data_IF_704773973998
#
_entry.id   IF_704773973998
#
_cell.length_a   1.000
_cell.length_b   1.000
_cell.length_c   1.000
_cell.angle_alpha   90.00
_cell.angle_beta   90.00
_cell.angle_gamma   90.00
#
_symmetry.space_group_name_H-M   'P 1'
#
loop_
_entity.id
_entity.type
_entity.pdbx_description
1 polymer ?
#
# COMPACT_ATOMS: atom_id res chain seq x y z
N UNK A 1 22.74 -3.73 -6.11
CA UNK A 1 22.59 -3.12 -7.35
C UNK A 1 23.93 -3.24 -8.18
N UNK A 2 24.75 -3.61 -7.98
CA UNK A 2 25.67 -3.59 -8.93
C UNK A 2 25.82 -4.42 -9.57
N UNK A 3 25.36 -5.81 -9.32
CA UNK A 3 25.20 -6.86 -10.46
C UNK A 3 23.37 -7.33 -10.08
N UNK A 4 23.22 -7.87 -11.26
CA UNK A 4 21.98 -8.39 -11.59
C UNK A 4 21.92 -9.57 -12.34
N UNK A 5 21.41 -10.89 -11.82
CA UNK A 5 20.88 -12.02 -12.45
C UNK A 5 19.37 -12.37 -12.43
N UNK A 6 19.46 -12.76 -13.72
CA UNK A 6 17.78 -13.29 -14.29
C UNK A 6 17.49 -14.35 -13.37
N UNK A 7 16.28 -14.38 -12.80
CA UNK A 7 15.62 -15.32 -12.29
C UNK A 7 14.32 -16.15 -12.71
N UNK A 8 13.69 -15.76 -13.59
CA UNK A 8 12.20 -15.91 -13.77
C UNK A 8 12.07 -17.05 -14.71
N UNK A 9 13.60 -17.67 -15.04
CA UNK A 9 13.49 -19.34 -15.32
C UNK A 9 13.89 -19.79 -14.70
N UNK A 10 14.14 -20.30 -13.43
CA UNK A 10 15.16 -20.87 -12.69
C UNK A 10 14.05 -21.86 -12.45
N UNK A 11 14.84 -23.08 -11.82
CA UNK A 11 13.95 -23.91 -12.14
C UNK A 11 12.89 -24.27 -11.33
N UNK A 12 11.67 -24.85 -11.76
CA UNK A 12 10.28 -25.02 -11.38
C UNK A 12 9.63 -23.75 -11.73
N UNK A 13 9.96 -22.66 -11.79
CA UNK A 13 9.38 -21.67 -12.55
C UNK A 13 8.48 -22.28 -14.15
N UNK A 14 7.93 -21.17 -14.37
CA UNK A 14 7.00 -21.77 -15.97
C UNK A 14 8.40 -21.47 -16.58
N UNK A 15 8.91 -22.45 -17.91
CA UNK A 15 10.23 -22.34 -19.12
C UNK A 15 10.15 -21.74 -19.93
N UNK A 16 8.71 -21.92 -20.46
CA UNK A 16 8.08 -21.35 -22.02
C UNK A 16 7.12 -20.32 -21.73
N UNK A 17 6.66 -19.96 -22.89
CA UNK A 17 5.78 -18.86 -23.19
C UNK A 17 5.81 -17.48 -22.45
N UNK A 18 5.23 -16.21 -22.44
CA UNK A 18 5.11 -15.39 -22.15
C UNK A 18 4.97 -15.41 -20.46
N UNK A 19 5.34 -14.52 -19.39
CA UNK A 19 5.38 -14.24 -18.53
C UNK A 19 4.89 -12.85 -18.24
N UNK A 20 2.96 -12.93 -17.06
CA UNK A 20 2.84 -11.48 -17.13
C UNK A 20 3.17 -10.87 -15.97
N UNK A 21 2.45 -10.27 -15.11
CA UNK A 21 2.25 -10.17 -13.71
C UNK A 21 2.91 -11.09 -12.96
N UNK A 22 4.43 -10.55 -11.92
CA UNK A 22 4.52 -11.44 -11.29
C UNK A 22 4.51 -10.73 -9.75
N UNK A 23 4.18 -10.89 -8.83
CA UNK A 23 4.41 -10.56 -7.65
C UNK A 23 5.09 -11.68 -6.65
N UNK A 24 6.06 -11.20 -5.87
CA UNK A 24 6.73 -11.62 -4.92
C UNK A 24 7.27 -11.07 -3.74
N UNK A 25 7.09 -11.83 -2.65
CA UNK A 25 7.38 -11.59 -0.88
C UNK A 25 8.56 -12.51 -0.21
N UNK A 26 9.09 -12.09 0.34
CA UNK A 26 10.23 -12.55 0.95
C UNK A 26 9.41 -12.44 2.86
N UNK A 27 9.99 -14.03 3.32
CA UNK A 27 9.37 -14.22 4.79
C UNK A 27 10.54 -13.69 5.57
N UNK A 28 10.09 -12.73 6.23
CA UNK A 28 11.09 -12.05 7.10
C UNK A 28 11.39 -12.89 8.15
N UNK A 29 10.48 -14.05 8.71
CA UNK A 29 10.60 -15.29 9.39
C UNK A 29 12.43 -16.19 9.31
N UNK A 30 11.87 -15.87 7.83
CA UNK A 30 13.19 -17.13 7.00
C UNK A 30 13.47 -16.35 5.79
N UNK A 31 14.84 -15.78 5.66
CA UNK A 31 14.70 -15.19 4.27
C UNK A 31 14.82 -15.97 3.01
N UNK A 32 15.46 -17.40 3.39
CA UNK A 32 15.59 -18.20 2.27
C UNK A 32 14.33 -18.64 1.87
N UNK A 33 13.28 -18.28 2.45
CA UNK A 33 12.07 -18.55 2.03
C UNK A 33 10.98 -17.37 0.96
N UNK A 34 10.54 -18.07 0.03
CA UNK A 34 10.21 -16.59 -1.29
C UNK A 34 8.83 -17.33 -1.22
N UNK A 35 8.01 -16.50 -2.00
CA UNK A 35 6.84 -16.80 -2.59
C UNK A 35 6.62 -15.86 -3.32
N UNK A 36 6.18 -16.52 -5.05
CA UNK A 36 5.84 -15.61 -6.01
C UNK A 36 4.18 -15.83 -5.90
N UNK A 37 3.74 -15.16 -7.00
CA UNK A 37 2.30 -15.19 -7.69
C UNK A 37 2.89 -14.80 -9.52
N UNK A 38 2.56 -15.90 -9.96
CA UNK A 38 2.96 -15.54 -11.39
C UNK A 38 2.00 -15.97 -12.39
N UNK A 39 1.29 -14.70 -12.91
CA UNK A 39 0.44 -14.77 -14.59
C UNK A 39 1.02 -15.40 -15.35
N UNK A 40 0.42 -16.56 -15.82
CA UNK A 40 1.32 -17.40 -17.06
C UNK A 40 -0.15 -18.21 -17.22
N UNK A 41 -0.11 -18.85 -18.38
CA UNK A 41 -0.81 -19.71 -19.15
C UNK A 41 -0.01 -21.03 -19.78
N UNK A 42 -0.27 -22.00 -19.25
CA UNK A 42 -1.27 -22.44 -18.76
C UNK A 42 -0.72 -22.92 -17.11
N UNK A 43 0.66 -22.76 -16.85
CA UNK A 43 1.24 -22.38 -15.55
C UNK A 43 1.16 -21.27 -14.94
N UNK A 44 0.54 -20.48 -14.88
CA UNK A 44 0.06 -19.62 -13.81
C UNK A 44 -0.66 -20.16 -12.19
N UNK A 45 -0.10 -19.29 -11.04
CA UNK A 45 -0.12 -19.75 -10.05
C UNK A 45 1.00 -19.64 -8.86
N UNK A 46 0.78 -19.85 -7.58
CA UNK A 46 1.59 -19.55 -6.58
C UNK A 46 2.98 -20.63 -6.69
N UNK A 47 4.17 -19.83 -6.34
CA UNK A 47 5.29 -20.68 -6.44
C UNK A 47 6.09 -20.23 -4.94
N UNK A 48 6.88 -21.49 -4.55
CA UNK A 48 7.72 -21.04 -3.43
C UNK A 48 9.09 -21.75 -3.68
N UNK A 49 9.80 -20.73 -3.25
CA UNK A 49 10.72 -20.65 -2.88
C UNK A 49 11.32 -21.19 -1.25
N UNK A 50 12.76 -22.30 -1.20
CA UNK A 50 13.04 -22.31 0.44
C UNK A 50 14.81 -22.30 0.19
N UNK A 51 15.00 -21.76 -0.81
CA UNK A 51 16.71 -21.42 -1.34
C UNK A 51 17.04 -20.15 -1.97
N UNK A 52 16.09 -19.26 -1.19
CA UNK A 52 16.46 -17.83 -2.03
C UNK A 52 16.00 -17.64 -3.79
N UNK A 53 15.41 -18.35 -4.22
CA UNK A 53 15.00 -17.97 -5.43
C UNK A 53 15.94 -19.27 -6.53
N UNK A 54 16.48 -20.10 -5.99
CA UNK A 54 17.46 -20.68 -6.95
C UNK A 54 16.63 -21.89 -7.19
N UNK A 55 15.80 -22.47 -6.30
CA UNK A 55 14.48 -23.79 -7.02
C UNK A 55 13.27 -23.08 -6.35
N UNK A 56 11.89 -23.25 -7.05
CA UNK A 56 11.04 -23.16 -7.38
C UNK A 56 9.83 -24.51 -6.66
N UNK A 57 8.94 -24.60 -5.95
CA UNK A 57 8.03 -25.81 -6.21
C UNK A 57 7.18 -24.86 -6.38
N UNK A 58 5.80 -25.54 -7.55
CA UNK A 58 4.33 -25.05 -7.84
C UNK A 58 3.99 -25.56 -6.06
N UNK A 59 2.97 -24.59 -5.86
CA UNK A 59 1.58 -24.75 -4.61
C UNK A 59 0.92 -24.78 -4.93
N UNK A 60 0.00 -23.77 -5.78
CA UNK A 60 -1.37 -23.95 -6.08
C UNK A 60 -1.36 -23.02 -7.34
N UNK A 61 -2.73 -23.88 -8.13
CA UNK A 61 -2.86 -23.02 -9.45
C UNK A 61 -4.42 -22.00 -9.41
N UNK A 62 -5.17 -21.90 -8.21
CA UNK A 62 -6.34 -21.53 -7.46
C UNK A 62 -6.58 -19.91 -7.94
N UNK A 63 -7.08 -19.90 -8.76
CA UNK A 63 -7.56 -18.50 -9.94
C UNK A 63 -7.82 -17.78 -8.90
N UNK A 64 -8.65 -17.75 -7.97
CA UNK A 64 -9.11 -16.56 -6.94
C UNK A 64 -7.83 -15.54 -6.61
N UNK A 65 -6.50 -16.17 -6.47
CA UNK A 65 -5.69 -15.72 -6.35
C UNK A 65 -5.06 -14.95 -7.76
N UNK A 66 -5.61 -15.27 -8.78
CA UNK A 66 -5.20 -14.37 -10.13
C UNK A 66 -6.31 -14.04 -11.10
N UNK A 67 -8.20 -13.55 -10.18
CA UNK A 67 -8.91 -12.75 -10.91
C UNK A 67 -8.33 -11.71 -12.14
N UNK A 68 -7.68 -10.71 -11.41
CA UNK A 68 -7.36 -9.69 -11.79
C UNK A 68 -5.89 -9.29 -11.42
N UNK A 69 -5.04 -10.48 -12.54
CA UNK A 69 -3.55 -10.54 -11.96
C UNK A 69 -2.75 -9.49 -12.56
N UNK A 70 -2.93 -8.32 -13.68
CA UNK A 70 -2.65 -7.52 -13.58
C UNK A 70 -2.94 -6.19 -12.98
N UNK A 71 -3.71 -6.43 -12.23
CA UNK A 71 -3.65 -5.37 -10.89
C UNK A 71 -3.78 -5.97 -9.33
N UNK A 72 -3.68 -7.25 -8.87
CA UNK A 72 -3.91 -8.03 -7.68
C UNK A 72 -2.55 -8.61 -7.57
N UNK A 73 -1.65 -8.85 -8.35
CA UNK A 73 -0.11 -9.92 -8.48
C UNK A 73 0.58 -9.45 -6.78
N UNK A 74 -0.43 -9.56 -5.86
CA UNK A 74 0.63 -8.79 -4.75
C UNK A 74 0.37 -10.63 -3.50
N UNK A 75 1.47 -10.67 -2.88
CA UNK A 75 1.29 -11.53 -1.68
C UNK A 75 2.05 -11.00 -0.32
N UNK A 76 2.20 -11.67 0.34
CA UNK A 76 2.45 -10.60 1.91
C UNK A 76 2.74 -11.70 3.01
N UNK A 77 4.00 -12.30 3.27
CA UNK A 77 4.60 -13.08 4.47
C UNK A 77 4.04 -12.66 5.46
N UNK A 78 3.74 -13.86 7.03
CA UNK A 78 3.81 -13.34 7.87
C UNK A 78 5.25 -13.24 8.41
N UNK A 79 5.35 -11.76 9.24
CA UNK A 79 6.30 -11.64 10.00
C UNK A 79 7.11 -12.75 10.68
N UNK A 80 6.22 -13.68 11.21
CA UNK A 80 7.00 -14.70 12.31
C UNK A 80 6.48 -16.11 11.89
N UNK A 81 5.95 -16.15 11.36
CA UNK A 81 5.35 -18.16 10.55
C UNK A 81 5.88 -17.55 9.76
N UNK A 82 6.89 -18.75 9.25
CA UNK A 82 6.70 -19.03 7.82
C UNK A 82 6.22 -19.70 6.70
N UNK A 83 4.68 -20.46 7.34
CA UNK A 83 3.83 -20.79 6.63
C UNK A 83 2.82 -20.13 6.54
N UNK A 84 2.53 -18.79 7.33
CA UNK A 84 1.66 -18.50 6.62
C UNK A 84 2.00 -17.00 5.65
N UNK A 85 1.13 -16.81 5.00
CA UNK A 85 1.11 -15.79 3.80
C UNK A 85 -0.58 -15.68 3.12
N UNK A 86 -0.87 -13.99 3.19
CA UNK A 86 -1.48 -13.27 2.47
C UNK A 86 -1.77 -12.87 1.37
N UNK A 87 -3.12 -12.71 0.68
CA UNK A 87 -3.05 -12.63 -0.79
C UNK A 87 -4.01 -11.68 -0.66
N UNK A 88 -4.11 -10.24 -0.75
CA UNK A 88 -5.36 -9.11 -0.44
C UNK A 88 -5.88 -9.44 -2.53
N UNK A 89 -6.78 -10.01 -2.18
CA UNK A 89 -7.24 -10.15 -3.89
C UNK A 89 -8.86 -9.03 -3.92
N UNK A 90 -9.60 -9.34 -4.68
CA UNK A 90 -11.40 -9.39 -4.57
C UNK A 90 -11.85 -9.86 -3.38
N UNK A 91 -11.43 -10.59 -2.89
CA UNK A 91 -11.79 -11.37 -1.88
C UNK A 91 -10.31 -11.55 -1.01
N UNK A 92 -10.17 -11.35 0.37
CA UNK A 92 -8.79 -11.72 0.83
C UNK A 92 -8.81 -12.99 1.17
N UNK A 93 -7.00 -13.77 1.04
CA UNK A 93 -7.02 -14.66 0.95
C UNK A 93 -6.43 -14.90 1.82
N UNK A 94 -5.91 -16.17 2.69
CA UNK A 94 -4.76 -16.66 3.64
C UNK A 94 -4.34 -18.03 3.41
N UNK A 95 -3.68 -18.19 3.67
CA UNK A 95 -2.87 -19.37 3.76
C UNK A 95 -1.92 -19.68 5.08
N UNK A 96 -2.16 -20.90 5.54
CA UNK A 96 -1.49 -21.32 6.77
C UNK A 96 -0.72 -22.24 6.52
N UNK A 97 -0.07 -23.24 5.21
CA UNK A 97 0.37 -24.39 4.48
C UNK A 97 1.58 -24.25 3.87
N UNK A 98 2.16 -22.68 3.94
CA UNK A 98 3.17 -22.67 3.09
C UNK A 98 2.53 -22.48 1.34
N UNK A 99 1.48 -21.89 1.30
CA UNK A 99 1.02 -21.67 -0.26
C UNK A 99 0.25 -22.62 -0.54
N UNK A 100 0.28 -23.79 -0.30
CA UNK A 100 -0.79 -24.75 -0.80
C UNK A 100 -2.10 -25.22 -0.78
N UNK A 101 -2.66 -24.12 -0.01
CA UNK A 101 -3.88 -23.99 0.12
C UNK A 101 -4.48 -22.59 0.74
N UNK A 102 -5.31 -21.76 0.03
CA UNK A 102 -6.02 -20.70 0.61
C UNK A 102 -7.29 -20.74 1.05
N UNK A 103 -7.76 -19.79 2.44
CA UNK A 103 -9.28 -19.94 2.82
C UNK A 103 -9.22 -18.54 2.47
N UNK A 104 -10.71 -17.59 2.91
CA UNK A 104 -11.00 -16.39 2.99
C UNK A 104 -10.27 -16.20 4.22
N UNK A 105 -9.72 -15.22 4.38
CA UNK A 105 -8.59 -13.90 5.06
C UNK A 105 -9.58 -12.90 5.77
N UNK A 106 -8.70 -12.56 6.59
CA UNK A 106 -9.55 -11.09 7.09
C UNK A 106 -9.05 -9.70 5.73
N UNK A 107 -10.35 -8.97 5.99
CA UNK A 107 -10.15 -7.78 4.48
C UNK A 107 -11.98 -7.73 4.31
N UNK A 108 -11.45 -6.56 3.86
CA UNK A 108 -12.91 -6.28 2.85
C UNK A 108 -13.14 -6.81 1.39
N UNK A 109 -13.61 -6.02 0.27
CA UNK A 109 -13.94 -6.70 -1.00
C UNK A 109 -12.84 -5.72 -1.92
N UNK A 110 -12.39 -6.36 -2.64
CA UNK A 110 -11.44 -5.42 -3.82
C UNK A 110 -9.78 -4.78 -2.83
N UNK A 111 -9.51 -6.08 -1.67
CA UNK A 111 -8.34 -5.31 -1.14
C UNK A 111 -6.99 -4.98 -1.88
N UNK A 112 -6.75 -3.68 -1.87
CA UNK A 112 -5.20 -3.50 -2.46
C UNK A 112 -4.12 -3.39 -1.83
N UNK A 113 -3.96 -3.59 -0.18
CA UNK A 113 -2.75 -4.00 0.61
C UNK A 113 -2.75 -3.87 1.83
N UNK A 114 -2.26 -4.82 2.42
CA UNK A 114 -2.44 -5.04 3.44
C UNK A 114 -0.75 -4.96 4.91
N UNK A 115 -0.99 -4.42 5.58
CA UNK A 115 -0.07 -4.30 6.43
C UNK A 115 -0.47 -5.31 7.83
N UNK A 116 0.76 -5.84 8.15
CA UNK A 116 1.40 -6.79 9.09
C UNK A 116 2.53 -6.57 10.58
N UNK A 117 1.90 -5.97 11.69
CA UNK A 117 2.59 -5.34 12.44
C UNK A 117 3.81 -6.83 12.88
N UNK A 118 5.14 -6.22 12.72
CA UNK A 118 6.71 -6.78 12.87
C UNK A 118 6.63 -7.56 13.86
N UNK A 119 6.05 -7.01 15.10
CA UNK A 119 6.05 -7.44 16.58
C UNK A 119 4.89 -8.15 16.87
N UNK A 120 3.90 -8.24 16.40
CA UNK A 120 2.65 -8.33 16.72
C UNK A 120 1.71 -8.98 15.52
N UNK A 121 2.07 -10.30 14.79
CA UNK A 121 1.04 -10.54 13.33
C UNK A 121 -0.28 -11.00 13.53
N UNK A 122 -1.40 -10.79 15.05
CA UNK A 122 -2.40 -10.60 15.28
C UNK A 122 -3.31 -8.89 14.79
N UNK A 123 -2.09 -8.42 14.58
CA UNK A 123 -2.22 -6.43 14.35
C UNK A 123 -2.14 -6.64 12.95
N UNK A 124 -3.19 -6.89 12.16
CA UNK A 124 -3.43 -6.35 10.31
C UNK A 124 -4.16 -5.04 10.69
N UNK A 125 -3.48 -4.58 9.34
CA UNK A 125 -4.41 -3.20 8.79
C UNK A 125 -4.23 -3.94 7.25
N UNK A 126 -6.02 -3.67 6.47
CA UNK A 126 -6.21 -4.08 5.28
C UNK A 126 -6.87 -2.81 4.44
N UNK A 127 -6.22 -2.33 3.63
CA UNK A 127 -6.62 -1.52 2.40
C UNK A 127 -7.67 -1.75 1.26
N UNK A 128 -8.64 -1.40 1.24
CA UNK A 128 -9.83 -1.79 0.24
C UNK A 128 -10.31 -0.57 0.35
N UNK A 129 -11.60 -1.00 -1.45
CA UNK A 129 -12.15 0.45 -1.70
C UNK A 129 -13.35 1.07 -0.70
N UNK A 130 -13.44 0.49 0.10
CA UNK A 130 -14.40 1.49 0.72
C UNK A 130 -13.56 1.80 1.83
N UNK A 131 -11.99 2.03 2.19
CA UNK A 131 -11.24 2.33 3.49
C UNK A 131 -10.24 1.33 4.15
N UNK A 132 -10.38 1.38 5.50
CA UNK A 132 -8.92 0.54 6.02
C UNK A 132 -10.64 -0.05 7.12
N UNK A 133 -9.46 -1.74 7.42
CA UNK A 133 -9.99 -2.51 7.97
C UNK A 133 -9.05 -2.77 9.32
N UNK A 134 -8.79 -2.28 10.36
CA UNK A 134 -7.87 -2.91 11.53
C UNK A 134 -8.01 -4.27 12.36
N UNK A 135 -7.50 -4.67 12.91
CA UNK A 135 -7.86 -6.05 13.92
C UNK A 135 -6.60 -6.20 14.82
N UNK A 136 -7.09 -6.40 15.90
CA UNK A 136 -5.85 -6.76 17.30
C UNK A 136 -5.35 -7.81 17.50
N UNK A 137 -6.49 -8.90 17.05
CA UNK A 137 -7.10 -10.43 17.43
C UNK A 137 -6.64 -11.70 15.99
N UNK A 138 -6.20 -10.71 15.02
CA UNK A 138 -5.96 -12.01 13.72
C UNK A 138 -7.37 -12.23 12.86
N UNK A 139 -8.32 -10.98 12.86
CA UNK A 139 -9.21 -10.70 12.12
C UNK A 139 -11.16 -11.56 13.13
N UNK A 140 -10.61 -11.81 14.45
CA UNK A 140 -11.93 -12.22 14.95
C UNK A 140 -12.60 -11.17 15.61
N UNK A 141 -12.15 -10.08 15.69
CA UNK A 141 -12.79 -8.73 15.70
C UNK A 141 -12.24 -7.49 15.02
N UNK A 142 -12.57 -6.76 14.70
CA UNK A 142 -12.23 -5.72 13.58
C UNK A 142 -12.70 -3.97 13.40
N UNK A 143 -12.25 -3.51 13.53
CA UNK A 143 -12.49 -1.91 13.11
C UNK A 143 -12.45 -1.60 11.71
N UNK A 144 -13.68 -0.95 11.47
CA UNK A 144 -13.87 -0.20 9.87
C UNK A 144 -13.24 1.35 10.49
N UNK A 145 -12.06 2.14 9.69
CA UNK A 145 -11.67 3.20 9.76
C UNK A 145 -12.25 3.95 8.15
N UNK A 146 -13.70 5.08 8.91
CA UNK A 146 -14.47 5.28 7.80
C UNK A 146 -13.57 6.58 7.76
N UNK A 147 -12.48 7.14 6.51
CA UNK A 147 -12.28 8.38 6.71
C UNK A 147 -12.53 9.20 4.59
N UNK A 148 -12.77 10.39 4.83
CA UNK A 148 -12.69 10.41 3.86
C UNK A 148 -11.68 10.52 2.88
N UNK A 149 -11.12 9.47 2.42
CA UNK A 149 -9.93 9.43 1.41
C UNK A 149 -9.86 9.16 0.20
N UNK A 150 -9.21 9.42 -0.66
CA UNK A 150 -8.99 9.04 -1.96
C UNK A 150 -8.33 7.66 -2.24
N UNK A 151 -8.44 7.11 -3.17
CA UNK A 151 -7.86 5.86 -3.77
C UNK A 151 -6.35 6.03 -3.90
N UNK A 152 -5.24 6.01 -2.66
CA UNK A 152 -3.83 6.76 -3.16
C UNK A 152 -2.98 5.02 -3.85
N UNK A 153 -2.39 5.43 -4.98
CA UNK A 153 -1.57 4.07 -5.64
C UNK A 153 -0.40 4.00 -4.69
N UNK A 154 0.39 5.09 -4.19
CA UNK A 154 1.59 5.06 -3.50
C UNK A 154 1.71 6.60 -2.59
N UNK A 155 2.53 6.13 -1.56
CA UNK A 155 2.53 6.90 -0.61
C UNK A 155 4.21 6.91 -0.28
N UNK A 156 3.94 8.58 -0.16
CA UNK A 156 5.09 8.93 0.00
C UNK A 156 5.41 10.22 1.31
N UNK A 157 6.74 9.95 2.48
CA UNK A 157 6.43 11.01 3.49
C UNK A 157 7.59 11.93 2.60
N UNK A 158 7.51 13.13 3.51
CA UNK A 158 8.23 14.25 3.41
C UNK A 158 8.90 14.79 4.36
N UNK A 159 10.35 15.62 4.02
CA UNK A 159 10.87 15.88 5.42
C UNK A 159 10.74 17.04 6.20
N UNK A 160 9.18 17.41 5.79
CA UNK A 160 8.81 18.20 6.76
C UNK A 160 8.75 18.01 8.22
N UNK A 161 8.75 18.68 9.47
CA UNK A 161 8.11 18.70 10.43
C UNK A 161 6.92 19.22 11.04
N UNK A 162 5.90 18.82 11.67
CA UNK A 162 5.73 17.39 11.46
C UNK A 162 5.59 16.71 9.61
N UNK A 163 6.08 15.88 9.45
CA UNK A 163 6.29 14.89 8.30
C UNK A 163 4.93 15.42 7.57
N UNK A 164 4.95 15.31 5.73
CA UNK A 164 3.79 15.45 5.17
C UNK A 164 3.77 13.85 4.45
N UNK A 165 2.25 13.22 4.48
CA UNK A 165 2.09 12.37 3.27
C UNK A 165 1.54 13.03 2.19
N UNK A 166 2.32 11.95 0.82
CA UNK A 166 1.54 12.43 -0.23
C UNK A 166 1.81 11.18 -1.03
N UNK A 167 0.91 11.99 -2.49
CA UNK A 167 0.31 10.49 -2.80
C UNK A 167 -0.42 11.10 -4.34
N UNK A 168 -0.29 10.31 -5.59
CA UNK A 168 -1.53 10.12 -6.45
C UNK A 168 -2.90 9.61 -6.60
N UNK A 169 -3.63 9.98 -6.62
CA UNK A 169 -5.17 9.37 -6.15
C UNK A 169 -5.75 8.77 -7.78
N UNK A 170 -6.52 8.22 -7.30
CA UNK A 170 -7.54 7.46 -8.42
C UNK A 170 -8.17 8.61 -9.05
N UNK A 171 -8.90 8.69 -10.31
CA UNK A 171 -9.50 10.15 -10.70
C UNK A 171 -9.63 11.20 -10.31
N UNK A 172 -8.09 11.36 -9.52
CA UNK A 172 -8.22 12.78 -9.33
C UNK A 172 -6.30 13.22 -9.34
N UNK A 173 -6.05 14.28 -8.69
CA UNK A 173 -4.89 14.78 -8.93
C UNK A 173 -4.01 14.03 -8.14
N UNK A 174 -2.73 14.41 -7.84
CA UNK A 174 -1.95 14.65 -6.87
C UNK A 174 -1.83 15.52 -5.94
N UNK A 175 -2.02 14.69 -3.81
CA UNK A 175 -1.90 15.55 -3.30
C UNK A 175 -0.66 15.25 -2.17
N UNK A 176 -0.88 16.24 -1.45
CA UNK A 176 0.14 16.39 -0.12
C UNK A 176 -0.71 16.76 1.15
N UNK A 177 -0.58 16.32 2.41
CA UNK A 177 -0.65 17.01 3.35
C UNK A 177 -0.60 16.78 5.03
N UNK A 178 -0.15 17.48 5.98
CA UNK A 178 0.65 16.80 7.15
C UNK A 178 -0.29 15.69 7.94
N UNK A 179 0.37 14.77 8.29
CA UNK A 179 0.17 13.47 9.26
C UNK A 179 -0.89 14.26 10.64
N UNK A 180 -0.51 15.63 10.69
CA UNK A 180 -1.47 15.50 12.18
C UNK A 180 -1.23 17.40 10.93
N UNK A 181 -3.21 17.48 11.00
CA UNK A 181 -3.75 18.79 11.09
C UNK A 181 -3.35 19.43 12.39
N UNK A 182 -2.69 20.66 12.01
CA UNK A 182 -2.32 21.84 13.30
C UNK A 182 -4.16 21.34 13.84
N UNK A 183 -4.04 21.58 15.16
CA UNK A 183 -5.67 21.70 15.86
C UNK A 183 -5.68 23.21 15.52
N UNK A 184 -6.17 23.48 14.62
CA UNK A 184 -5.87 24.80 13.97
C UNK A 184 -7.60 25.29 15.15
N UNK A 185 -6.96 26.48 16.63
CA UNK A 185 -8.13 27.11 17.16
C UNK A 185 -8.07 26.29 18.67
N UNK A 186 -7.31 25.47 19.16
CA UNK A 186 -7.34 25.05 20.59
C UNK A 186 -7.43 26.43 21.29
N UNK A 187 -6.17 26.61 21.01
CA UNK A 187 -6.36 28.15 21.90
C UNK A 187 -7.08 29.59 21.90
N UNK A 188 -7.33 29.47 20.04
CA UNK A 188 -8.11 30.64 19.62
C UNK A 188 -9.70 30.34 19.97
N UNK A 189 -10.16 29.27 19.44
CA UNK A 189 -11.38 28.83 20.22
C UNK A 189 -11.61 28.82 21.80
N UNK A 190 -11.08 28.60 22.41
CA UNK A 190 -10.57 28.65 23.83
C UNK A 190 -10.87 30.21 24.24
N UNK A 191 -9.83 31.02 23.71
CA UNK A 191 -10.27 32.62 23.71
C UNK A 191 -11.39 33.48 23.54
N UNK A 192 -11.84 32.43 22.05
CA UNK A 192 -13.30 33.21 21.31
C UNK A 192 -14.44 32.82 22.56
N UNK A 193 -14.36 31.69 22.80
CA UNK A 193 -15.47 31.45 24.09
C UNK A 193 -15.33 31.80 25.32
N UNK A 194 -13.68 31.77 25.83
CA UNK A 194 -13.83 32.82 27.09
C UNK A 194 -14.30 34.40 27.41
N UNK A 195 -14.25 34.82 25.92
CA UNK A 195 -14.43 36.25 25.12
C UNK A 195 -15.77 36.16 24.98
N UNK A 196 -16.87 35.67 25.27
CA UNK A 196 -18.46 35.77 25.44
C UNK A 196 -18.87 35.96 23.99
N UNK A 197 -17.72 35.76 22.70
CA UNK A 197 -18.79 35.75 21.71
C UNK A 197 -19.34 34.03 20.79
N UNK A 198 -20.63 34.11 21.19
CA UNK A 198 -21.48 33.52 20.63
C UNK A 198 -21.56 33.02 19.30
N UNK A 199 -20.70 32.91 18.67
CA UNK A 199 -20.06 31.90 17.69
C UNK A 199 -20.39 30.51 18.11
N UNK A 200 -21.02 29.73 17.18
CA UNK A 200 -21.52 28.42 17.30
C UNK A 200 -20.09 27.27 16.70
N UNK A 201 -19.96 26.37 17.64
CA UNK A 201 -18.10 26.07 17.96
C UNK A 201 -18.29 25.76 16.41
N UNK A 202 -17.22 26.08 15.95
CA UNK A 202 -16.74 25.91 14.05
C UNK A 202 -16.45 24.79 14.64
N UNK A 203 -17.18 23.85 13.42
CA UNK A 203 -16.61 22.41 13.40
C UNK A 203 -15.44 22.31 12.92
N UNK A 204 -14.54 21.29 14.17
CA UNK A 204 -13.26 21.58 13.74
C UNK A 204 -12.65 20.87 12.52
N UNK A 205 -12.28 21.99 11.69
CA UNK A 205 -11.77 21.58 10.07
C UNK A 205 -11.24 20.27 10.01
N UNK A 206 -11.83 19.15 8.91
CA UNK A 206 -11.04 18.37 8.57
C UNK A 206 -9.72 18.34 8.52
N UNK A 207 -9.29 17.24 8.93
CA UNK A 207 -7.44 16.84 8.70
C UNK A 207 -7.33 16.99 7.47
N UNK A 208 -8.66 16.80 6.60
CA UNK A 208 -7.95 16.57 5.31
C UNK A 208 -8.30 18.07 4.38
N UNK A 209 -8.97 19.37 5.09
CA UNK A 209 -8.45 20.68 4.63
C UNK A 209 -7.40 21.27 4.69
N UNK A 210 -6.75 20.40 5.26
CA UNK A 210 -4.87 20.84 5.05
C UNK A 210 -4.22 20.31 4.03
N UNK A 211 -5.02 19.27 3.04
CA UNK A 211 -4.00 18.90 1.56
C UNK A 211 -3.94 19.65 0.95
N UNK A 212 -3.14 19.40 0.00
CA UNK A 212 -3.06 20.52 -0.92
C UNK A 212 -2.20 19.63 -2.34
N UNK A 213 -3.00 20.80 -3.40
CA UNK A 213 -2.75 19.86 -4.34
C UNK A 213 -0.83 19.94 -4.99
N UNK A 214 -0.27 18.81 -5.27
CA UNK A 214 1.38 18.82 -6.01
C UNK A 214 1.46 18.34 -7.34
N UNK A 215 2.44 18.54 -7.88
CA UNK A 215 2.98 17.84 -9.02
C UNK A 215 2.76 16.13 -9.41
N UNK A 216 2.63 15.55 -10.13
CA UNK A 216 1.96 14.60 -11.09
C UNK A 216 0.66 14.29 -11.16
N UNK A 217 0.25 13.10 -11.52
CA UNK A 217 -1.45 12.75 -11.42
C UNK A 217 -1.74 11.60 -10.88
N UNK A 218 -2.88 10.99 -11.79
CA UNK A 218 -3.32 9.80 -11.26
C UNK A 218 -2.14 8.87 -11.44
N UNK A 219 -2.28 7.34 -11.18
CA UNK A 219 -1.18 6.36 -10.92
C UNK A 219 0.33 6.74 -11.23
N UNK A 220 0.87 8.03 -11.10
CA UNK A 220 1.54 8.43 -10.72
C UNK A 220 2.81 7.87 -9.29
N UNK A 221 4.16 8.16 -9.26
CA UNK A 221 4.95 8.32 -8.11
C UNK A 221 4.82 9.79 -7.64
N UNK A 222 5.07 10.15 -6.21
CA UNK A 222 5.22 11.59 -5.58
C UNK A 222 6.66 10.77 -5.06
N UNK A 223 7.55 12.14 -5.20
CA UNK A 223 8.79 12.07 -4.05
C UNK A 223 9.11 13.80 -3.56
N UNK A 224 9.49 14.11 -2.82
CA UNK A 224 9.60 15.40 -2.07
C UNK A 224 11.60 15.68 -2.60
N UNK A 225 12.38 17.20 -2.74
CA UNK A 225 13.40 17.33 -2.69
C UNK A 225 13.61 16.73 -0.82
N UNK A 226 14.68 15.94 -0.93
CA UNK A 226 15.09 15.95 0.33
C UNK A 226 15.65 17.16 1.11
N UNK A 227 16.59 18.02 0.34
CA UNK A 227 16.96 19.71 0.99
C UNK A 227 15.59 20.35 1.22
N UNK A 228 14.85 20.44 0.59
CA UNK A 228 13.68 21.36 -0.05
C UNK A 228 12.34 20.46 -0.02
N UNK A 229 11.71 20.43 0.82
CA UNK A 229 10.41 19.64 0.68
C UNK A 229 9.04 20.72 0.19
N UNK A 230 9.08 21.54 0.14
CA UNK A 230 8.50 22.28 -0.33
C UNK A 230 8.26 21.97 -2.08
N UNK A 231 9.27 21.40 -2.46
CA UNK A 231 9.54 21.40 -3.77
C UNK A 231 9.20 19.73 -4.27
N UNK A 232 7.98 19.30 -5.14
CA UNK A 232 7.72 17.77 -5.12
C UNK A 232 7.64 17.94 -6.51
N UNK A 233 8.13 16.60 -7.48
CA UNK A 233 8.56 15.86 -8.46
C UNK A 233 7.08 14.73 -8.25
N UNK A 234 6.53 14.88 -9.32
CA UNK A 234 5.42 13.36 -9.62
C UNK A 234 5.42 13.57 -11.32
N UNK A 235 5.02 12.04 -11.01
CA UNK A 235 5.02 11.17 -12.52
C UNK A 235 3.15 11.25 -13.09
N UNK A 236 2.87 11.10 -14.07
CA UNK A 236 1.26 11.15 -14.66
C UNK A 236 1.67 10.08 -15.90
N UNK A 237 0.50 9.77 -16.33
CA UNK A 237 0.30 8.65 -17.77
C UNK A 237 0.81 9.35 -18.69
N UNK A 238 1.69 8.31 -19.45
CA UNK A 238 2.56 8.56 -20.68
C UNK A 238 3.99 9.02 -20.05
N UNK A 239 4.34 8.59 -18.89
CA UNK A 239 5.55 9.08 -18.19
C UNK A 239 5.92 10.48 -18.00
N UNK A 240 4.87 11.36 -18.42
CA UNK A 240 5.17 12.85 -17.99
C UNK A 240 5.31 13.01 -16.70
N UNK A 241 6.18 13.96 -16.16
CA UNK A 241 6.98 14.61 -15.21
C UNK A 241 6.55 15.64 -14.82
N UNK A 242 6.29 16.18 -13.85
CA UNK A 242 5.50 17.45 -13.40
C UNK A 242 6.99 17.86 -12.20
N UNK A 243 7.46 19.13 -11.77
CA UNK A 243 7.96 19.50 -10.66
C UNK A 243 6.87 20.89 -10.46
N UNK A 244 6.65 20.56 -9.15
CA UNK A 244 5.93 21.36 -8.34
C UNK A 244 7.09 22.17 -7.14
N UNK A 245 6.71 24.08 -7.34
CA UNK A 245 7.89 24.67 -5.99
C UNK A 245 6.49 25.00 -4.94
N UNK A 246 6.20 24.92 -4.44
CA UNK A 246 4.84 25.22 -3.52
C UNK A 246 4.96 26.48 -2.87
N UNK A 247 6.14 27.48 -2.72
CA UNK A 247 6.54 28.78 -2.34
C UNK A 247 6.14 29.33 -3.38
N UNK A 248 6.22 29.61 -4.32
CA UNK A 248 6.16 30.13 -6.05
C UNK A 248 4.97 29.76 -6.73
N UNK A 249 4.33 28.65 -6.06
CA UNK A 249 3.10 27.86 -6.87
C UNK A 249 2.92 27.86 -8.29
N UNK A 250 4.62 27.66 -8.97
CA UNK A 250 4.95 26.99 -10.04
C UNK A 250 5.35 25.45 -10.58
N UNK A 251 4.49 25.06 -11.34
CA UNK A 251 4.55 23.95 -11.89
C UNK A 251 5.33 23.99 -13.05
N UNK A 252 6.38 23.08 -13.61
CA UNK A 252 7.31 23.17 -14.84
C UNK A 252 7.12 21.31 -15.34
#
# INVERSE_FOLDING_TARGET
GDTWTEITRNPGLPQSGPLGAIGITVSPAKPSRLWAIVEHEPNGGVYRSDDAGATWTFMTGDRNLRQRAWYYSKLYADPKDTNVVYGPQVSPLISKDGGKTFTRGFGGGDNHDIWIDPTDPLRVAVAHDNGLIVTKDGGKTSVRVAAPTGQYYHVHLTNHFPYHVCGAKQDAGSSCGPVRAAALGGREAMMAQMMGGGAAPAQPASPFSTFYSVAGGESGYISSDPRDPDITYGANYGGSMDMLNRRTCLLY
#
